data_IF_456367647536
#
_entry.id   IF_456367647536
#
_cell.length_a   1.000
_cell.length_b   1.000
_cell.length_c   1.000
_cell.angle_alpha   90.00
_cell.angle_beta   90.00
_cell.angle_gamma   90.00
#
_symmetry.space_group_name_H-M   'P 1'
#
loop_
_entity.id
_entity.type
_entity.pdbx_description
1 polymer ?
#
# COMPACT_ATOMS: atom_id res chain seq x y z
N UNK A 1 6.31 4.69 22.68
CA UNK A 1 6.11 3.70 21.19
C UNK A 1 7.66 3.17 20.73
N UNK A 2 7.62 1.94 20.85
CA UNK A 2 8.40 1.15 20.01
C UNK A 2 9.03 1.43 18.87
N UNK A 3 9.89 1.36 18.17
CA UNK A 3 10.33 2.01 16.92
C UNK A 3 9.80 0.51 16.32
N UNK A 4 9.25 1.15 14.86
CA UNK A 4 9.21 0.41 13.83
C UNK A 4 10.79 -0.35 13.50
N UNK A 5 11.03 -1.46 13.65
CA UNK A 5 12.50 -1.52 13.05
C UNK A 5 12.69 -2.54 12.67
N UNK A 6 11.72 -3.35 12.39
CA UNK A 6 11.07 -4.47 11.04
C UNK A 6 10.11 -3.87 10.36
N UNK A 7 10.37 -4.61 8.72
CA UNK A 7 9.24 -4.80 7.61
C UNK A 7 9.63 -5.44 6.93
N UNK A 8 8.59 -6.64 7.01
CA UNK A 8 8.31 -7.68 6.20
C UNK A 8 7.08 -8.08 4.82
N UNK A 9 6.66 -8.99 4.61
CA UNK A 9 5.40 -9.36 3.34
C UNK A 9 4.57 -9.73 4.80
N UNK A 10 5.01 -10.16 5.39
CA UNK A 10 3.76 -10.47 6.30
C UNK A 10 3.43 -9.54 7.46
N UNK A 11 4.26 -8.46 7.72
CA UNK A 11 3.73 -7.29 8.42
C UNK A 11 3.13 -6.15 8.06
N UNK A 12 3.56 -6.12 6.53
CA UNK A 12 2.84 -5.57 5.45
C UNK A 12 1.45 -5.96 5.06
N UNK A 13 1.33 -6.76 4.96
CA UNK A 13 -0.33 -7.86 4.61
C UNK A 13 -0.86 -7.16 5.62
N UNK A 14 -0.34 -7.79 7.30
CA UNK A 14 -0.88 -7.47 8.35
C UNK A 14 -1.43 -6.03 8.63
N UNK A 15 -1.21 -4.62 8.19
CA UNK A 15 -1.02 -3.43 8.52
C UNK A 15 -2.44 -3.19 7.47
N UNK A 16 -1.92 -3.90 6.32
CA UNK A 16 -2.98 -3.40 5.06
C UNK A 16 -4.35 -3.72 5.68
N UNK A 17 -4.52 -5.46 6.25
CA UNK A 17 -5.75 -5.68 6.46
C UNK A 17 -6.22 -5.12 7.34
N UNK A 18 -5.40 -3.85 8.69
CA UNK A 18 -6.19 -3.46 9.69
C UNK A 18 -6.82 -2.37 9.28
N UNK A 19 -5.81 -1.94 8.26
CA UNK A 19 -6.56 -0.39 7.47
C UNK A 19 -7.78 -1.02 6.85
N UNK A 20 -7.79 -1.63 6.12
CA UNK A 20 -9.60 -2.00 5.71
C UNK A 20 -10.09 -2.45 6.49
N UNK A 21 -9.79 -2.98 7.88
CA UNK A 21 -10.85 -3.28 8.79
C UNK A 21 -11.54 -1.97 8.93
N UNK A 22 -10.59 -0.72 9.26
CA UNK A 22 -10.94 0.20 9.57
C UNK A 22 -11.69 0.94 8.60
N UNK A 23 -11.61 0.77 7.28
CA UNK A 23 -12.69 1.20 6.32
C UNK A 23 -14.17 0.15 6.10
N UNK A 24 -13.84 -1.04 6.30
CA UNK A 24 -15.13 -1.75 6.83
C UNK A 24 -15.76 -0.94 8.22
N UNK A 25 -15.32 -0.45 8.98
CA UNK A 25 -16.12 -0.31 10.46
C UNK A 25 -16.80 0.73 9.96
N UNK A 26 -16.05 1.74 9.28
CA UNK A 26 -16.39 3.48 9.12
C UNK A 26 -17.29 3.55 8.04
N UNK A 27 -17.08 2.82 6.81
CA UNK A 27 -18.05 2.65 5.64
C UNK A 27 -19.21 1.45 5.95
N UNK A 28 -19.44 0.99 6.95
CA UNK A 28 -20.58 0.17 7.28
C UNK A 28 -20.26 -1.22 6.23
N UNK A 29 -19.20 -1.39 5.69
CA UNK A 29 -19.65 -2.31 4.50
C UNK A 29 -19.21 -4.15 4.47
N UNK A 30 -20.00 -4.75 4.03
CA UNK A 30 -19.01 -6.49 4.04
C UNK A 30 -18.93 -6.87 2.20
N UNK A 31 -18.15 -7.58 2.48
CA UNK A 31 -17.42 -8.54 1.42
C UNK A 31 -17.15 -9.73 1.66
N UNK A 32 -16.93 -10.39 0.43
CA UNK A 32 -16.50 -11.81 0.60
C UNK A 32 -15.05 -11.85 0.64
N UNK A 33 -14.48 -11.11 -0.88
CA UNK A 33 -13.41 -10.47 -1.22
C UNK A 33 -13.21 -9.48 -1.48
N UNK A 34 -11.35 -8.90 -1.25
CA UNK A 34 -10.64 -7.48 -1.40
C UNK A 34 -9.99 -8.26 -2.86
N UNK A 35 -10.26 -6.79 -3.35
CA UNK A 35 -9.32 -6.54 -4.68
C UNK A 35 -8.66 -5.26 -4.87
N UNK A 36 -7.48 -4.80 -5.10
CA UNK A 36 -6.59 -3.73 -5.51
C UNK A 36 -6.07 -2.82 -6.09
N UNK A 37 -6.34 -1.84 -6.37
CA UNK A 37 -5.00 -0.86 -7.35
C UNK A 37 -4.83 0.19 -6.93
N UNK A 38 -3.31 -0.09 -7.49
CA UNK A 38 -2.61 0.22 -7.30
C UNK A 38 -2.33 1.61 -7.64
N UNK A 39 -1.90 3.00 -7.38
CA UNK A 39 -1.62 3.83 -7.62
C UNK A 39 0.01 4.79 -7.69
N UNK A 40 0.97 4.65 -8.59
CA UNK A 40 1.92 4.93 -7.82
C UNK A 40 1.75 6.70 -7.89
N UNK A 41 2.33 7.30 -6.72
CA UNK A 41 2.47 9.16 -6.60
C UNK A 41 3.52 9.50 -6.90
N UNK A 42 4.01 10.21 -7.50
CA UNK A 42 5.60 10.76 -7.59
C UNK A 42 4.86 12.38 -6.70
N UNK A 43 5.87 12.48 -5.78
CA UNK A 43 6.00 13.58 -4.88
C UNK A 43 6.61 14.56 -5.27
N UNK A 44 6.51 15.98 -5.48
CA UNK A 44 7.00 17.24 -6.09
C UNK A 44 8.18 17.28 -5.47
N UNK A 45 9.23 17.87 -6.14
CA UNK A 45 10.72 18.51 -5.46
C UNK A 45 11.44 16.91 -4.51
N UNK A 46 10.44 15.61 -4.45
CA UNK A 46 11.27 14.78 -3.57
C UNK A 46 12.36 14.13 -4.80
N UNK A 47 13.29 13.67 -4.32
CA UNK A 47 14.21 12.96 -6.04
C UNK A 47 14.06 11.41 -5.34
N UNK A 48 14.17 10.52 -6.29
CA UNK A 48 13.98 9.69 -6.74
C UNK A 48 15.35 8.38 -6.05
N UNK A 49 15.82 7.54 -5.81
CA UNK A 49 17.00 7.16 -5.38
C UNK A 49 17.14 5.78 -6.88
N UNK A 50 17.94 5.28 -6.77
CA UNK A 50 17.94 4.19 -7.88
C UNK A 50 17.15 2.98 -7.01
N UNK A 51 16.83 2.75 -6.46
CA UNK A 51 16.23 1.31 -5.88
C UNK A 51 14.53 2.22 -6.50
N UNK A 52 14.63 3.24 -5.84
CA UNK A 52 13.16 4.01 -5.92
C UNK A 52 12.79 3.94 -7.68
N UNK A 53 13.77 4.55 -8.31
CA UNK A 53 13.64 4.19 -10.06
C UNK A 53 13.44 2.76 -10.61
N UNK A 54 14.35 1.85 -9.97
CA UNK A 54 14.12 0.35 -9.99
C UNK A 54 12.47 0.33 -9.99
N UNK A 55 11.99 0.48 -8.82
CA UNK A 55 10.16 0.00 -8.41
C UNK A 55 9.77 0.61 -9.56
N UNK A 56 9.68 1.72 -9.87
CA UNK A 56 8.74 2.73 -10.74
C UNK A 56 8.91 2.58 -12.54
N UNK A 57 9.89 1.94 -12.75
CA UNK A 57 9.99 1.65 -14.14
C UNK A 57 9.78 -0.04 -14.56
N UNK A 58 9.90 -1.04 -13.47
CA UNK A 58 10.07 -2.29 -13.56
C UNK A 58 8.83 -2.68 -12.54
N UNK A 59 8.73 -2.44 -11.51
CA UNK A 59 7.36 -3.47 -10.86
C UNK A 59 6.10 -2.29 -10.95
N UNK A 60 6.43 -0.70 -11.12
CA UNK A 60 5.20 0.14 -10.63
C UNK A 60 5.03 0.38 -12.40
N UNK A 61 5.02 -0.20 -13.33
CA UNK A 61 4.99 -0.47 -14.41
C UNK A 61 3.44 -0.95 -14.94
N UNK A 62 2.84 0.31 -16.08
CA UNK A 62 1.30 0.33 -16.56
C UNK A 62 1.03 -1.23 -17.06
N UNK A 63 2.10 -2.40 -17.87
CA UNK A 63 2.07 -3.74 -17.75
C UNK A 63 1.94 -4.54 -16.36
N UNK A 64 2.34 -3.71 -14.89
CA UNK A 64 2.01 -4.72 -13.68
C UNK A 64 1.46 -4.23 -13.14
N UNK A 65 0.67 -3.03 -12.84
CA UNK A 65 -0.28 -2.63 -12.09
C UNK A 65 -1.30 -1.52 -12.83
N UNK A 66 -0.89 -0.77 -14.19
CA UNK A 66 -1.71 -0.26 -14.54
C UNK A 66 -3.04 -0.21 -14.63
N UNK A 67 -3.93 0.14 -13.65
CA UNK A 67 -5.67 -0.10 -13.49
C UNK A 67 -5.92 -1.81 -13.30
N UNK A 68 -5.11 -2.30 -12.69
CA UNK A 68 -5.30 -3.64 -12.58
C UNK A 68 -5.90 -4.23 -11.46
N UNK A 69 -6.99 -4.88 -11.28
CA UNK A 69 -7.73 -5.19 -9.53
C UNK A 69 -7.13 -6.69 -9.56
N UNK A 70 -5.98 -6.74 -8.72
CA UNK A 70 -4.84 -7.52 -8.03
C UNK A 70 -5.50 -7.74 -6.61
N UNK A 71 -5.23 -8.99 -6.73
CA UNK A 71 -5.68 -9.69 -5.41
C UNK A 71 -4.21 -9.14 -3.56
N UNK A 72 -4.37 -9.40 -3.01
CA UNK A 72 -3.82 -9.05 -1.26
C UNK A 72 -2.83 -9.32 -1.91
N UNK A 73 -2.43 -11.18 -2.37
CA UNK A 73 -1.19 -11.66 -2.01
C UNK A 73 -0.18 -10.84 -3.55
N UNK A 74 -0.99 -10.39 -4.31
CA UNK A 74 -0.04 -9.68 -5.38
C UNK A 74 0.57 -8.41 -5.06
N UNK A 75 -0.77 -7.43 -4.74
CA UNK A 75 -0.33 -6.44 -3.88
C UNK A 75 0.64 -6.62 -2.70
N UNK A 76 0.36 -7.28 -2.04
CA UNK A 76 2.00 -7.00 -0.78
C UNK A 76 3.43 -7.66 -1.55
N UNK A 77 3.23 -9.04 -2.97
CA UNK A 77 4.52 -8.56 -3.75
C UNK A 77 4.58 -7.50 -4.27
N UNK A 78 3.95 -6.81 -5.18
CA UNK A 78 4.57 -5.36 -5.07
C UNK A 78 5.23 -4.35 -4.35
N UNK A 79 4.59 -3.97 -3.55
CA UNK A 79 4.87 -3.19 -2.34
C UNK A 79 5.66 -3.76 -1.69
N UNK A 80 5.89 -4.99 -1.17
CA UNK A 80 7.01 -5.54 -0.88
C UNK A 80 8.37 -5.80 -1.51
N UNK A 81 8.29 -5.39 -2.43
CA UNK A 81 9.51 -5.97 -3.48
C UNK A 81 10.91 -5.67 -3.24
N UNK A 82 10.97 -5.12 -2.38
CA UNK A 82 12.50 -4.60 -2.11
C UNK A 82 12.67 -4.69 -0.27
N UNK A 83 11.65 -5.59 0.37
CA UNK A 83 12.26 -5.58 1.63
C UNK A 83 13.28 -5.69 2.23
N UNK A 84 14.18 -5.01 3.30
CA UNK A 84 13.13 -4.25 4.23
C UNK A 84 12.22 -2.75 3.55
N UNK A 85 12.79 -2.47 2.34
CA UNK A 85 12.29 -0.79 1.96
C UNK A 85 11.16 -1.58 1.70
N UNK A 86 9.89 -0.03 2.20
CA UNK A 86 8.72 -0.76 1.42
C UNK A 86 8.27 0.90 1.06
N UNK A 87 7.03 1.42 0.49
CA UNK A 87 6.76 2.94 -0.20
C UNK A 87 6.54 3.47 1.45
N UNK A 88 6.90 5.04 1.71
CA UNK A 88 7.36 5.61 2.81
C UNK A 88 6.07 5.90 3.07
N UNK A 89 5.12 5.76 2.60
CA UNK A 89 2.93 6.00 2.62
C UNK A 89 2.17 5.34 2.10
N UNK A 90 1.88 4.62 2.63
CA UNK A 90 -0.11 4.37 1.30
C UNK A 90 -0.91 4.90 1.75
N UNK A 91 -1.72 5.35 0.83
CA UNK A 91 -3.17 5.85 0.95
C UNK A 91 -4.04 5.15 0.64
N UNK A 92 -5.02 4.27 1.57
CA UNK A 92 -5.68 3.23 1.06
C UNK A 92 -7.41 4.30 1.41
N UNK A 93 -8.12 4.07 0.24
CA UNK A 93 -9.30 4.40 0.49
C UNK A 93 -10.08 3.11 -0.59
N UNK A 94 -11.50 3.13 -0.43
CA UNK A 94 -12.80 2.40 -0.65
C UNK A 94 -13.08 3.08 -2.27
N UNK A 95 -13.11 2.41 -3.36
CA UNK A 95 -13.21 2.66 -4.54
C UNK A 95 -14.74 2.50 -5.18
N UNK A 96 -15.52 0.93 -4.74
CA UNK A 96 -16.19 0.56 -5.44
C UNK A 96 -16.63 -1.01 -5.06
N UNK A 97 -17.73 -1.47 -4.84
CA UNK A 97 -18.12 -2.83 -5.09
C UNK A 97 -18.44 -3.26 -6.49
N UNK A 98 -17.89 -4.41 -6.25
CA UNK A 98 -18.31 -5.26 -7.56
C UNK A 98 -18.81 -6.88 -7.28
N UNK A 99 -19.97 -6.65 -7.30
CA UNK A 99 -20.86 -7.91 -6.47
C UNK A 99 -20.30 -7.76 -5.33
N UNK A 100 -19.83 -9.37 -4.25
CA UNK A 100 -19.56 -9.58 -3.22
C UNK A 100 -18.10 -8.87 -2.97
N UNK A 101 -17.29 -8.38 -3.99
CA UNK A 101 -15.68 -8.14 -3.98
C UNK A 101 -15.95 -6.13 -3.96
N UNK A 102 -15.11 -6.53 -2.69
CA UNK A 102 -14.41 -4.82 -2.82
C UNK A 102 -13.40 -4.30 -2.93
N UNK A 103 -13.26 -2.90 -3.99
CA UNK A 103 -12.23 -2.86 -4.47
C UNK A 103 -11.66 -1.50 -3.57
N UNK A 104 -10.41 -1.50 -3.50
CA UNK A 104 -9.70 -0.59 -2.76
C UNK A 104 -8.57 -0.02 -3.60
N UNK A 105 -8.67 1.50 -3.51
CA UNK A 105 -7.70 1.96 -4.27
C UNK A 105 -6.36 2.70 -3.08
N UNK A 106 -5.03 2.53 -3.70
CA UNK A 106 -3.91 2.05 -2.85
C UNK A 106 -2.79 3.15 -3.60
N UNK A 107 -2.99 4.51 -3.28
CA UNK A 107 -2.16 5.64 -3.64
C UNK A 107 -0.83 5.23 -3.09
N UNK A 108 0.68 5.26 -3.45
CA UNK A 108 1.42 4.70 -2.88
C UNK A 108 2.29 5.52 -3.44
N UNK A 109 3.73 5.74 -2.26
CA UNK A 109 4.76 7.17 -2.27
C UNK A 109 5.27 5.98 -3.57
N UNK A 110 5.96 6.38 -4.77
CA UNK A 110 7.03 6.53 -5.28
C UNK A 110 8.34 5.55 -3.94
N UNK A 111 8.96 6.42 -3.47
CA UNK A 111 9.56 6.61 -2.14
C UNK A 111 9.81 5.41 -0.89
N UNK A 112 10.89 4.26 -1.50
CA UNK A 112 10.83 3.09 -0.73
C UNK A 112 12.12 3.27 0.15
N UNK A 113 11.40 3.37 1.87
CA UNK A 113 11.99 3.10 2.90
C UNK A 113 12.07 2.73 3.70
N UNK A 114 13.24 2.58 4.67
CA UNK A 114 13.77 1.75 5.83
C UNK A 114 12.62 1.52 6.71
N UNK A 115 11.92 0.91 8.01
CA UNK A 115 11.38 0.83 8.62
C UNK A 115 11.16 2.01 9.68
N UNK A 116 12.39 2.52 9.64
CA UNK A 116 12.18 3.99 11.14
C UNK A 116 11.81 4.87 10.28
N UNK A 117 11.55 5.12 8.96
CA UNK A 117 11.12 6.45 8.20
C UNK A 117 9.81 6.35 7.62
N UNK A 118 9.19 5.07 7.77
CA UNK A 118 7.58 5.49 7.22
C UNK A 118 7.08 6.03 8.12
N UNK A 119 6.27 6.62 7.40
CA UNK A 119 5.33 7.26 7.93
C UNK A 119 4.19 6.94 8.15
N UNK A 120 2.78 7.47 8.73
CA UNK A 120 1.93 6.80 9.33
C UNK A 120 1.81 6.30 10.56
N UNK A 121 2.71 5.92 11.58
CA UNK A 121 3.13 5.65 12.56
C UNK A 121 2.35 5.66 13.62
N UNK A 122 2.06 7.06 13.54
CA UNK A 122 0.63 7.39 14.14
C UNK A 122 -0.45 6.27 14.77
N UNK A 123 -0.73 5.45 13.09
CA UNK A 123 -1.70 4.68 12.72
C UNK A 123 -1.54 3.38 13.21
N UNK A 124 -0.55 2.79 13.86
CA UNK A 124 -0.70 1.46 14.47
C UNK A 124 -0.41 0.27 13.35
N UNK A 125 0.00 1.13 12.15
CA UNK A 125 -0.10 -0.11 10.87
C UNK A 125 0.41 0.42 9.32
N UNK A 126 1.78 1.32 10.03
CA UNK A 126 2.62 2.36 9.12
C UNK A 126 2.91 1.20 7.86
N UNK A 127 2.77 1.46 6.79
CA UNK A 127 3.24 2.52 5.97
C UNK A 127 1.62 3.33 5.60
N UNK A 128 0.70 2.54 6.23
CA UNK A 128 -0.73 2.72 5.43
C UNK A 128 -1.55 3.64 6.12
N UNK A 129 -2.42 4.55 6.14
CA UNK A 129 -3.40 5.09 6.23
C UNK A 129 -4.68 5.34 5.81
N UNK A 130 -5.83 5.51 6.49
CA UNK A 130 -7.07 5.25 5.60
C UNK A 130 -7.27 6.94 4.91
N UNK A 131 -7.53 7.22 3.81
CA UNK A 131 -7.99 8.32 2.95
C UNK A 131 -9.51 8.22 2.49
N UNK A 132 -9.59 9.52 2.77
CA UNK A 132 -11.38 10.00 2.61
C UNK A 132 -11.74 10.23 1.16
#
# INVERSE_FOLDING_TARGET
MDKLTQMNKEILEENLLKTIDEIKEEASISFEECRFIIEPVLEKDKPLTSEDNFMRLNIFSEENIGNKKISLKQTIGVLGGLEPLVPIWINVSFLEMDGDVAVFKLESSLRFRKPTLLRNVDTGHAPFKVAK
#
